data_IF_535468166210
#
_entry.id   IF_535468166210
#
_cell.length_a   1.000
_cell.length_b   1.000
_cell.length_c   1.000
_cell.angle_alpha   90.00
_cell.angle_beta   90.00
_cell.angle_gamma   90.00
#
_symmetry.space_group_name_H-M   'P 1'
#
loop_
_entity.id
_entity.type
_entity.pdbx_description
1 polymer ?
#
# COMPACT_ATOMS: atom_id res chain seq x y z
N UNK A 1 29.57 12.74 -0.39
CA UNK A 1 28.31 12.93 -0.06
C UNK A 1 27.69 11.29 0.52
N UNK A 2 27.35 11.89 1.81
CA UNK A 2 26.24 10.91 2.69
C UNK A 2 25.06 10.70 2.19
N UNK A 3 24.89 9.60 2.36
CA UNK A 3 23.12 9.30 2.10
C UNK A 3 22.14 10.30 3.53
N UNK A 4 21.33 11.21 3.27
CA UNK A 4 20.92 12.09 4.48
C UNK A 4 20.50 10.77 5.66
N UNK A 5 20.39 11.08 7.19
CA UNK A 5 20.16 10.28 7.93
C UNK A 5 18.60 9.70 7.86
N UNK A 6 17.83 10.57 7.50
CA UNK A 6 16.36 10.38 7.54
C UNK A 6 15.91 9.48 6.60
N UNK A 7 16.75 9.09 5.65
CA UNK A 7 16.59 8.12 4.29
C UNK A 7 17.59 7.18 4.80
N UNK A 8 17.88 6.27 5.76
CA UNK A 8 18.16 4.84 6.09
C UNK A 8 17.99 4.24 4.92
N UNK A 9 19.18 3.45 3.72
CA UNK A 9 19.37 2.74 3.21
C UNK A 9 18.47 1.23 3.98
N UNK A 10 17.41 0.49 3.20
CA UNK A 10 16.92 -1.54 4.08
C UNK A 10 18.47 -2.11 3.56
N UNK A 11 18.98 -3.14 4.19
CA UNK A 11 19.33 -4.20 4.50
C UNK A 11 19.79 -4.69 2.37
N UNK A 12 18.78 -5.06 1.78
CA UNK A 12 18.03 -5.25 0.63
C UNK A 12 18.58 -4.17 -0.88
N UNK A 13 18.56 -2.74 -0.18
CA UNK A 13 18.82 -1.68 -0.98
C UNK A 13 20.17 -1.62 -1.57
N UNK A 14 20.13 -1.51 -3.17
CA UNK A 14 21.07 -1.65 -3.91
C UNK A 14 21.96 0.13 -4.01
N UNK A 15 23.09 0.39 -3.05
CA UNK A 15 23.39 1.75 -3.21
C UNK A 15 24.23 1.82 -4.61
N UNK A 16 24.35 2.69 -5.56
CA UNK A 16 24.91 3.34 -6.62
C UNK A 16 26.30 4.45 -6.34
N UNK A 17 27.43 4.58 -5.86
CA UNK A 17 28.22 5.90 -6.09
C UNK A 17 28.34 5.73 -7.51
N UNK A 18 28.72 7.32 -7.39
CA UNK A 18 28.42 8.35 -8.75
C UNK A 18 29.28 9.15 -9.06
N UNK A 19 30.24 9.74 -9.75
CA UNK A 19 31.02 11.04 -10.29
C UNK A 19 30.63 12.17 -11.04
N UNK A 20 29.55 11.77 -11.78
CA UNK A 20 28.52 12.59 -12.76
C UNK A 20 27.44 12.59 -12.29
N UNK A 21 26.50 13.28 -13.22
CA UNK A 21 25.39 14.00 -13.10
C UNK A 21 24.21 12.96 -13.42
N UNK A 22 24.48 11.93 -14.36
CA UNK A 22 23.89 11.02 -14.86
C UNK A 22 24.30 9.44 -13.63
N UNK A 23 22.96 9.14 -13.26
CA UNK A 23 22.95 7.96 -12.54
C UNK A 23 23.72 6.75 -13.07
N UNK A 24 23.49 6.86 -14.32
CA UNK A 24 23.74 5.76 -15.25
C UNK A 24 25.44 5.78 -16.13
N UNK A 25 26.21 6.74 -15.52
CA UNK A 25 27.20 6.83 -16.54
C UNK A 25 28.41 6.90 -15.56
N UNK A 26 29.16 5.86 -15.61
CA UNK A 26 29.91 4.96 -15.22
C UNK A 26 29.79 4.21 -14.05
N UNK A 27 28.34 4.04 -14.01
CA UNK A 27 27.78 3.24 -13.06
C UNK A 27 27.43 1.62 -13.48
N UNK A 28 27.20 0.45 -12.86
CA UNK A 28 26.38 -0.61 -13.38
C UNK A 28 24.77 -0.23 -12.91
N UNK A 29 24.37 0.93 -13.06
CA UNK A 29 23.08 0.69 -12.76
C UNK A 29 21.83 -0.07 -14.17
N UNK A 30 22.47 0.71 -15.36
CA UNK A 30 21.60 -0.12 -16.28
C UNK A 30 21.71 -1.32 -16.47
N UNK A 31 22.96 -2.11 -16.05
CA UNK A 31 23.21 -3.43 -15.87
C UNK A 31 22.46 -4.38 -15.00
N UNK A 32 22.56 -3.66 -14.09
CA UNK A 32 21.56 -4.34 -12.73
C UNK A 32 20.56 -4.33 -13.11
N UNK A 33 19.79 -2.94 -13.15
CA UNK A 33 18.01 -2.67 -13.71
C UNK A 33 17.83 -3.65 -14.56
N UNK A 34 18.66 -3.75 -15.85
CA UNK A 34 18.01 -4.95 -16.96
C UNK A 34 18.12 -6.37 -16.42
N UNK A 35 19.10 -6.85 -15.49
CA UNK A 35 19.42 -7.88 -14.70
C UNK A 35 18.02 -7.92 -14.02
N UNK A 36 17.18 -7.89 -13.60
CA UNK A 36 16.53 -7.34 -12.61
C UNK A 36 15.13 -7.23 -13.63
N UNK A 37 14.97 -6.80 -15.31
CA UNK A 37 13.66 -7.19 -15.67
C UNK A 37 12.93 -5.88 -15.19
N UNK A 38 13.58 -4.61 -14.62
CA UNK A 38 13.16 -3.69 -14.71
C UNK A 38 12.98 -2.61 -15.71
N UNK A 39 12.13 -2.30 -15.85
CA UNK A 39 11.13 -1.55 -16.95
C UNK A 39 10.99 0.29 -16.93
N UNK A 40 10.25 0.07 -15.50
CA UNK A 40 9.63 1.50 -14.63
C UNK A 40 10.74 2.34 -13.78
N UNK A 41 11.04 3.22 -13.99
CA UNK A 41 11.61 3.79 -13.11
C UNK A 41 11.41 4.98 -12.57
N UNK A 42 10.82 5.17 -11.22
CA UNK A 42 10.45 6.25 -10.35
C UNK A 42 11.53 6.97 -9.97
N UNK A 43 12.04 8.47 -10.25
CA UNK A 43 13.34 9.12 -10.17
C UNK A 43 12.75 10.25 -9.51
N UNK A 44 13.37 10.27 -7.58
CA UNK A 44 13.16 11.10 -6.77
C UNK A 44 14.50 12.22 -6.90
N UNK A 45 14.51 12.78 -5.89
CA UNK A 45 16.32 13.55 -4.96
C UNK A 45 16.51 14.94 -5.47
N UNK A 46 17.61 15.42 -5.59
CA UNK A 46 18.56 16.63 -5.59
C UNK A 46 19.55 16.65 -6.75
N UNK A 47 19.60 17.41 -7.18
CA UNK A 47 19.43 18.69 -7.42
C UNK A 47 18.27 18.54 -8.71
N UNK A 48 17.75 19.32 -9.01
CA UNK A 48 16.46 18.85 -9.71
C UNK A 48 16.87 19.17 -11.37
N UNK A 49 17.47 20.35 -11.67
CA UNK A 49 18.42 20.83 -13.09
C UNK A 49 19.88 20.37 -13.32
N UNK A 50 19.99 18.96 -12.02
CA UNK A 50 21.58 18.71 -12.55
C UNK A 50 21.24 17.27 -12.54
N UNK A 51 21.44 16.57 -11.45
CA UNK A 51 21.55 14.82 -11.02
C UNK A 51 20.00 14.31 -11.89
N UNK A 52 18.86 15.18 -11.54
CA UNK A 52 17.83 14.65 -11.64
C UNK A 52 17.60 14.42 -12.92
N UNK A 53 17.53 15.93 -13.98
CA UNK A 53 16.93 16.24 -15.37
C UNK A 53 18.31 14.91 -16.14
N UNK A 54 19.34 15.00 -15.49
CA UNK A 54 20.45 13.93 -16.66
C UNK A 54 19.98 12.83 -16.65
N UNK A 55 19.70 12.28 -15.34
CA UNK A 55 18.73 10.80 -15.17
C UNK A 55 17.97 10.65 -15.66
N UNK A 56 16.89 11.56 -15.78
CA UNK A 56 15.57 11.26 -16.61
C UNK A 56 15.87 10.90 -17.81
N UNK A 57 16.80 11.81 -18.53
CA UNK A 57 16.70 11.90 -19.85
C UNK A 57 17.55 10.58 -20.56
N UNK A 58 18.81 10.39 -19.69
CA UNK A 58 19.35 9.03 -20.03
C UNK A 58 18.80 7.91 -19.50
N UNK A 59 17.76 7.70 -18.49
CA UNK A 59 16.98 6.53 -18.42
C UNK A 59 15.93 6.85 -19.58
N UNK A 60 15.37 7.52 -20.02
CA UNK A 60 14.17 7.63 -21.27
C UNK A 60 14.94 6.77 -22.53
N UNK A 61 16.12 7.58 -22.83
CA UNK A 61 17.06 7.16 -23.99
C UNK A 61 17.63 5.47 -24.09
N UNK A 62 17.57 5.50 -22.69
CA UNK A 62 17.64 3.59 -22.59
C UNK A 62 16.50 3.19 -22.80
N UNK A 63 15.66 3.64 -22.80
CA UNK A 63 14.04 2.86 -23.45
C UNK A 63 13.78 2.33 -21.91
N UNK A 64 13.91 2.95 -20.84
CA UNK A 64 13.07 2.96 -19.46
C UNK A 64 11.95 3.99 -19.77
N UNK A 65 10.57 3.03 -19.08
CA UNK A 65 9.25 4.28 -18.53
C UNK A 65 10.07 5.24 -17.53
N UNK A 66 10.08 6.37 -17.24
CA UNK A 66 10.44 7.25 -16.24
C UNK A 66 8.88 8.30 -15.68
N UNK A 67 9.02 8.02 -14.48
CA UNK A 67 7.76 8.38 -13.51
C UNK A 67 8.53 9.50 -12.53
N UNK A 68 8.10 10.81 -12.33
CA UNK A 68 8.61 11.64 -11.34
C UNK A 68 7.30 12.07 -10.93
N UNK A 69 7.18 11.75 -9.25
CA UNK A 69 6.17 12.01 -8.34
C UNK A 69 6.32 14.08 -8.69
N UNK A 70 5.03 14.52 -8.89
CA UNK A 70 5.47 16.15 -8.58
C UNK A 70 5.99 16.39 -7.44
N UNK A 71 6.25 17.42 -7.01
CA UNK A 71 7.18 17.81 -6.22
C UNK A 71 8.27 16.93 -4.92
N UNK A 72 8.55 15.81 -5.87
CA UNK A 72 9.49 15.02 -5.13
C UNK A 72 10.98 14.84 -5.39
N UNK A 73 11.37 16.29 -5.77
CA UNK A 73 12.32 16.37 -6.47
C UNK A 73 12.85 18.18 -5.84
N UNK A 74 14.44 18.57 -5.59
CA UNK A 74 14.50 19.74 -4.90
C UNK A 74 15.60 20.12 -5.55
N UNK A 75 15.57 21.57 -5.14
CA UNK A 75 16.75 22.30 -5.99
C UNK A 75 16.53 24.28 -5.13
N UNK A 76 17.96 24.82 -5.16
CA UNK A 76 17.91 26.18 -4.74
C UNK A 76 17.35 27.38 -5.91
N UNK A 77 17.48 28.11 -4.65
CA UNK A 77 17.30 29.98 -5.45
C UNK A 77 18.65 29.93 -5.87
N UNK A 78 18.54 30.65 -7.24
CA UNK A 78 19.77 31.23 -7.40
C UNK A 78 19.57 32.45 -8.27
N UNK A 79 20.46 32.88 -8.96
CA UNK A 79 20.50 34.66 -9.01
C UNK A 79 19.39 34.94 -10.24
N UNK A 80 19.03 34.30 -10.66
CA UNK A 80 18.26 34.59 -12.06
C UNK A 80 16.68 33.54 -11.68
N UNK A 81 16.34 32.83 -10.89
CA UNK A 81 14.96 32.07 -11.10
C UNK A 81 15.53 31.55 -9.57
N UNK A 82 14.01 31.58 -8.80
CA UNK A 82 13.85 30.41 -7.48
C UNK A 82 13.88 28.86 -7.92
N UNK A 83 14.28 28.26 -6.98
CA UNK A 83 14.16 27.03 -7.11
C UNK A 83 12.96 26.24 -7.19
N UNK A 84 12.21 26.83 -6.44
CA UNK A 84 10.25 26.82 -6.65
C UNK A 84 10.12 26.96 -8.25
N UNK A 85 10.08 27.93 -8.94
CA UNK A 85 10.17 28.21 -10.31
C UNK A 85 10.81 27.72 -10.90
N UNK A 86 11.96 27.03 -11.02
CA UNK A 86 13.18 26.32 -11.89
C UNK A 86 12.29 24.42 -11.85
N UNK A 87 12.29 24.08 -10.41
CA UNK A 87 11.30 23.10 -10.45
C UNK A 87 9.84 23.05 -11.39
N UNK A 88 9.59 23.76 -10.96
CA UNK A 88 7.94 23.45 -11.70
C UNK A 88 8.35 23.93 -12.74
N UNK A 89 9.10 24.20 -13.80
CA UNK A 89 9.36 24.54 -14.75
C UNK A 89 9.94 23.32 -15.59
N UNK A 90 10.63 22.63 -14.82
CA UNK A 90 11.31 21.14 -15.24
C UNK A 90 10.15 20.36 -15.53
N UNK A 91 9.49 20.03 -14.36
CA UNK A 91 8.26 19.39 -14.10
C UNK A 91 7.59 19.57 -15.67
N UNK A 92 6.92 20.88 -15.70
CA UNK A 92 5.87 21.22 -16.93
C UNK A 92 6.13 21.13 -17.77
N UNK A 93 7.41 21.80 -18.16
CA UNK A 93 7.93 21.99 -19.94
C UNK A 93 8.78 21.21 -20.38
N UNK A 94 9.67 20.73 -19.40
CA UNK A 94 10.93 19.62 -20.15
C UNK A 94 10.48 18.47 -20.01
N UNK A 95 10.18 18.11 -18.52
CA UNK A 95 9.86 16.20 -18.35
C UNK A 95 9.07 15.77 -18.98
N UNK A 96 7.49 16.54 -18.53
CA UNK A 96 5.90 16.01 -18.64
C UNK A 96 5.47 15.81 -20.22
N UNK A 97 5.74 14.59 -20.43
CA UNK A 97 5.13 14.31 -21.88
C UNK A 97 6.22 14.09 -22.87
N UNK A 98 7.38 14.30 -22.84
CA UNK A 98 8.81 14.13 -23.64
C UNK A 98 9.70 12.97 -22.63
N UNK A 99 10.26 13.25 -21.37
CA UNK A 99 11.07 12.39 -21.14
C UNK A 99 10.49 11.84 -19.98
N UNK A 100 9.64 11.89 -18.87
CA UNK A 100 8.88 11.34 -17.85
C UNK A 100 7.00 12.23 -18.31
N UNK A 101 6.92 10.81 -17.77
CA UNK A 101 5.55 11.04 -16.78
C UNK A 101 5.73 11.68 -15.28
N UNK A 102 5.21 12.86 -15.11
CA UNK A 102 5.30 13.78 -13.96
C UNK A 102 3.83 13.85 -13.38
N UNK A 103 3.07 13.07 -12.51
CA UNK A 103 1.85 12.69 -11.31
C UNK A 103 2.05 12.82 -10.26
N UNK A 104 1.00 13.46 -9.79
CA UNK A 104 0.48 13.74 -8.78
C UNK A 104 1.68 12.30 -7.55
N UNK A 105 1.71 12.64 -6.39
CA UNK A 105 2.51 11.76 -5.51
C UNK A 105 1.06 10.42 -4.81
N UNK A 106 -0.06 11.44 -4.93
CA UNK A 106 -1.12 10.18 -5.00
C UNK A 106 -1.85 8.85 -5.80
N UNK A 107 -1.51 9.66 -6.85
CA UNK A 107 -1.90 8.89 -7.98
C UNK A 107 -0.50 7.45 -8.26
N UNK A 108 0.61 7.81 -8.21
CA UNK A 108 1.60 7.24 -8.27
C UNK A 108 1.70 6.05 -6.94
N UNK A 109 1.19 6.49 -6.05
CA UNK A 109 0.74 5.63 -4.97
C UNK A 109 -0.68 4.86 -5.20
N UNK A 110 -1.38 5.30 -5.59
CA UNK A 110 -2.27 4.41 -6.48
C UNK A 110 -1.92 3.42 -7.58
N UNK A 111 -0.89 3.93 -8.18
CA UNK A 111 -0.41 3.33 -9.75
C UNK A 111 0.49 2.01 -8.94
N UNK A 112 1.04 2.23 -7.72
CA UNK A 112 1.63 1.11 -7.22
C UNK A 112 0.83 0.23 -5.72
N UNK A 113 0.04 0.60 -5.99
CA UNK A 113 -1.13 0.30 -5.00
C UNK A 113 -1.70 -0.55 -5.85
N UNK A 114 -2.20 -0.53 -7.24
CA UNK A 114 -2.94 -0.91 -7.86
C UNK A 114 -2.64 -2.50 -8.89
N UNK A 115 -1.22 -3.06 -8.33
CA UNK A 115 -0.67 -4.32 -8.37
C UNK A 115 -1.50 -5.26 -7.43
N UNK A 116 -2.61 -4.51 -6.03
CA UNK A 116 -3.06 -5.37 -5.50
C UNK A 116 -4.35 -5.29 -5.93
N UNK A 117 -4.88 -6.84 -6.54
CA UNK A 117 -6.48 -6.81 -6.42
C UNK A 117 -7.85 -7.12 -5.51
N UNK A 118 -8.66 -6.17 -5.54
CA UNK A 118 -9.58 -6.82 -4.30
C UNK A 118 -10.81 -7.51 -4.92
N UNK A 119 -10.81 -8.42 -4.75
CA UNK A 119 -12.29 -9.20 -5.09
C UNK A 119 -12.90 -9.54 -3.60
N UNK A 120 -13.53 -9.19 -4.41
CA UNK A 120 -15.52 -9.49 -3.07
C UNK A 120 -16.32 -10.60 -4.16
N UNK A 121 -16.26 -11.31 -3.13
CA UNK A 121 -17.43 -12.66 -3.44
C UNK A 121 -18.72 -12.52 -2.39
N UNK A 122 -19.90 -13.29 -2.45
CA UNK A 122 -20.50 -13.50 -1.35
C UNK A 122 -21.21 -15.40 -1.37
N UNK A 123 -20.99 -15.42 0.02
CA UNK A 123 -21.35 -16.77 0.35
C UNK A 123 -19.88 -17.59 0.41
N UNK A 124 -20.37 -19.09 0.00
CA UNK A 124 -19.13 -20.20 -0.17
C UNK A 124 -18.52 -20.51 -1.67
N UNK A 125 -19.62 -20.13 -2.39
CA UNK A 125 -19.18 -20.07 -3.93
C UNK A 125 -17.67 -19.89 -4.49
N UNK A 126 -17.01 -18.92 -3.89
CA UNK A 126 -15.58 -17.99 -4.04
C UNK A 126 -14.78 -18.09 -2.78
N UNK A 127 -15.28 -19.30 -2.08
CA UNK A 127 -14.73 -19.10 -0.54
C UNK A 127 -13.02 -19.66 -0.86
N UNK A 128 -12.50 -20.13 -1.28
CA UNK A 128 -11.44 -20.75 -1.77
C UNK A 128 -10.19 -20.56 -0.86
N UNK A 129 -9.98 -19.13 -1.34
CA UNK A 129 -8.73 -18.65 -1.37
C UNK A 129 -8.90 -17.84 0.66
N UNK A 130 -10.12 -17.42 0.60
CA UNK A 130 -10.13 -16.32 1.77
C UNK A 130 -10.11 -17.65 2.61
N UNK A 131 -10.54 -18.88 2.87
CA UNK A 131 -10.43 -20.19 3.74
C UNK A 131 -8.44 -20.34 3.45
N UNK A 132 -8.36 -20.40 2.53
CA UNK A 132 -6.74 -20.51 2.68
C UNK A 132 -5.84 -19.50 3.83
N UNK A 133 -6.08 -18.50 3.60
CA UNK A 133 -5.56 -16.86 4.48
C UNK A 133 -6.11 -17.52 5.75
N UNK A 134 -7.74 -18.19 5.98
CA UNK A 134 -8.10 -17.39 7.17
C UNK A 134 -7.25 -19.21 7.83
N UNK A 135 -7.49 -20.47 7.56
CA UNK A 135 -6.38 -21.37 7.95
C UNK A 135 -5.16 -21.44 8.12
N UNK A 136 -4.62 -20.38 7.11
CA UNK A 136 -3.13 -20.04 7.61
C UNK A 136 -2.71 -19.41 9.15
N UNK A 137 -3.88 -18.15 8.81
CA UNK A 137 -3.79 -17.22 10.14
C UNK A 137 -4.21 -17.70 11.29
N UNK A 138 -5.39 -17.67 11.34
CA UNK A 138 -5.99 -18.20 11.97
C UNK A 138 -6.05 -19.45 13.18
N UNK A 139 -5.86 -20.34 12.36
CA UNK A 139 -6.21 -21.77 12.69
C UNK A 139 -4.77 -22.78 13.01
N UNK A 140 -3.70 -22.26 12.32
CA UNK A 140 -2.41 -23.04 12.07
C UNK A 140 -1.31 -21.65 12.92
N UNK A 141 -1.40 -20.78 12.57
CA UNK A 141 -0.69 -19.43 13.63
C UNK A 141 -0.78 -19.22 15.26
N UNK A 142 -2.38 -18.83 15.07
CA UNK A 142 -2.98 -18.39 16.45
C UNK A 142 -3.92 -19.33 17.10
N UNK A 143 -4.23 -20.72 16.63
CA UNK A 143 -4.50 -21.62 17.41
C UNK A 143 -6.18 -21.54 17.67
N UNK A 144 -7.00 -20.79 16.90
CA UNK A 144 -8.25 -20.85 16.85
C UNK A 144 -9.00 -21.79 16.55
N UNK A 145 -9.70 -23.20 17.07
CA UNK A 145 -10.56 -23.80 16.96
C UNK A 145 -11.62 -24.21 16.35
N UNK A 146 -12.76 -22.32 16.31
CA UNK A 146 -14.00 -22.59 15.32
C UNK A 146 -13.87 -21.51 14.57
N UNK A 147 -12.98 -21.55 13.44
CA UNK A 147 -12.80 -20.38 12.62
C UNK A 147 -14.16 -20.55 11.75
N UNK A 148 -14.28 -21.38 11.53
CA UNK A 148 -15.09 -21.35 10.06
C UNK A 148 -16.58 -21.68 10.92
N UNK A 149 -17.53 -20.81 10.27
CA UNK A 149 -18.81 -20.97 11.05
C UNK A 149 -20.14 -20.72 9.62
N UNK A 150 -21.32 -20.78 10.05
CA UNK A 150 -22.40 -20.77 9.07
C UNK A 150 -22.64 -19.31 8.55
N UNK A 151 -22.02 -18.06 9.33
CA UNK A 151 -22.11 -16.57 8.55
C UNK A 151 -21.40 -16.87 6.66
N UNK A 152 -20.19 -17.45 7.14
CA UNK A 152 -19.30 -17.20 5.55
C UNK A 152 -20.61 -17.76 4.57
N UNK A 153 -21.48 -18.37 4.84
CA UNK A 153 -22.83 -18.88 3.83
C UNK A 153 -23.38 -17.82 3.29
N UNK A 154 -23.35 -16.51 4.25
CA UNK A 154 -24.37 -14.99 3.93
C UNK A 154 -23.63 -14.13 4.04
N UNK A 155 -22.34 -14.33 4.21
CA UNK A 155 -21.03 -13.26 4.47
C UNK A 155 -20.36 -12.61 3.12
N UNK A 156 -20.21 -11.56 2.83
CA UNK A 156 -19.15 -11.18 2.08
C UNK A 156 -17.79 -11.03 2.56
N UNK A 157 -17.34 -12.15 1.32
CA UNK A 157 -15.70 -12.13 1.50
C UNK A 157 -14.89 -11.06 0.90
N UNK A 158 -13.96 -10.69 1.60
CA UNK A 158 -12.84 -9.73 0.33
C UNK A 158 -11.67 -10.63 0.38
N UNK A 159 -11.03 -10.65 -0.65
CA UNK A 159 -9.44 -11.29 -0.51
C UNK A 159 -8.85 -10.69 -1.41
N UNK A 160 -7.58 -9.73 -0.89
CA UNK A 160 -6.60 -8.85 -1.78
C UNK A 160 -5.50 -10.09 -2.18
N UNK A 161 -5.43 -9.88 -3.67
CA UNK A 161 -4.40 -10.72 -4.51
C UNK A 161 -3.55 -9.96 -4.60
N UNK A 162 -1.95 -10.06 -4.86
CA UNK A 162 -0.71 -9.77 -5.23
C UNK A 162 -0.07 -10.44 -6.28
N UNK A 163 0.44 -10.55 -7.51
CA UNK A 163 0.52 -11.29 -8.69
C UNK A 163 -0.42 -12.70 -8.82
N UNK A 164 -1.75 -12.45 -8.32
CA UNK A 164 -2.62 -13.79 -8.88
C UNK A 164 -2.44 -14.55 -7.53
N UNK A 165 -1.56 -14.09 -6.21
CA UNK A 165 -1.27 -14.65 -5.28
C UNK A 165 -2.57 -14.31 -4.16
N UNK A 166 -2.95 -15.19 -3.33
CA UNK A 166 -4.34 -14.28 -2.41
C UNK A 166 -2.73 -13.95 -1.06
N UNK A 167 -3.23 -12.88 -1.02
CA UNK A 167 -2.31 -12.43 0.23
C UNK A 167 -2.72 -12.04 1.63
N UNK A 168 -4.17 -11.16 1.55
CA UNK A 168 -4.90 -10.66 3.09
C UNK A 168 -6.52 -10.86 2.47
N UNK A 169 -6.96 -10.93 3.59
CA UNK A 169 -8.89 -11.37 3.77
C UNK A 169 -9.03 -10.57 5.05
N UNK A 170 -10.65 -10.21 4.54
CA UNK A 170 -11.66 -10.24 5.49
C UNK A 170 -13.24 -10.91 5.14
N UNK A 171 -13.71 -10.40 6.51
CA UNK A 171 -14.97 -11.02 5.85
C UNK A 171 -16.35 -10.06 6.96
N UNK A 172 -17.06 -9.83 6.16
CA UNK A 172 -18.26 -8.63 6.90
C UNK A 172 -19.41 -9.44 6.54
N UNK A 173 -20.39 -9.03 7.03
CA UNK A 173 -22.27 -8.90 7.77
C UNK A 173 -23.04 -8.60 7.97
N UNK A 174 -24.35 -8.27 7.19
CA UNK A 174 -25.32 -7.32 7.93
C UNK A 174 -25.51 -7.89 9.54
N UNK A 175 -25.33 -6.99 10.46
CA UNK A 175 -25.80 -7.13 11.79
C UNK A 175 -27.64 -6.42 12.24
N UNK A 176 -27.60 -5.86 11.43
CA UNK A 176 -28.98 -5.07 11.09
C UNK A 176 -29.04 -4.23 9.87
N UNK A 177 -30.02 -3.37 9.52
CA UNK A 177 -30.13 -2.66 8.01
C UNK A 177 -29.47 -1.87 7.63
N UNK A 178 -28.66 -1.12 8.91
CA UNK A 178 -27.73 0.25 8.85
C UNK A 178 -26.60 -0.30 9.16
N UNK A 179 -25.84 -1.21 10.04
CA UNK A 179 -24.67 -1.65 10.63
C UNK A 179 -24.44 -2.84 10.01
N UNK A 180 -22.91 -2.81 9.55
CA UNK A 180 -22.34 -4.18 8.57
C UNK A 180 -21.00 -4.42 10.06
N UNK A 181 -21.17 -5.99 10.48
CA UNK A 181 -20.09 -6.47 11.39
C UNK A 181 -18.72 -6.90 9.72
N UNK A 182 -17.54 -6.29 10.73
CA UNK A 182 -16.29 -6.61 10.24
C UNK A 182 -15.95 -7.53 10.89
N UNK A 183 -15.02 -8.66 10.41
CA UNK A 183 -14.02 -9.77 11.19
C UNK A 183 -13.38 -10.07 10.06
N UNK A 184 -12.61 -11.27 10.62
CA UNK A 184 -11.50 -12.68 9.61
C UNK A 184 -10.87 -11.67 9.15
N UNK A 185 -9.79 -10.68 9.73
CA UNK A 185 -9.29 -9.55 8.82
C UNK A 185 -7.81 -10.33 9.32
N UNK A 186 -7.14 -10.54 7.75
CA UNK A 186 -5.70 -11.31 8.04
C UNK A 186 -5.17 -10.79 7.39
N UNK A 187 -3.61 -10.96 7.27
CA UNK A 187 -2.73 -10.88 6.84
C UNK A 187 -1.49 -11.95 6.63
N UNK A 188 -1.20 -12.62 5.30
CA UNK A 188 -0.32 -13.80 5.75
C UNK A 188 0.80 -13.01 5.99
N UNK A 189 2.04 -14.21 6.80
CA UNK A 189 2.95 -13.33 7.42
C UNK A 189 3.93 -12.92 6.70
N UNK A 190 4.11 -13.04 5.33
CA UNK A 190 5.46 -12.68 4.79
C UNK A 190 4.48 -11.31 4.16
N UNK A 191 3.97 -10.86 4.10
CA UNK A 191 3.22 -9.97 3.63
C UNK A 191 2.79 -8.50 4.14
N UNK A 192 3.24 -9.19 5.73
CA UNK A 192 2.66 -8.06 6.90
C UNK A 192 3.68 -6.85 6.49
N UNK A 193 2.99 -5.68 7.45
CA UNK A 193 4.13 -4.73 7.31
C UNK A 193 3.82 -3.61 6.39
N UNK A 194 3.08 -4.01 5.29
CA UNK A 194 2.67 -3.18 3.96
C UNK A 194 1.35 -2.61 4.46
N UNK A 195 1.02 -2.54 5.57
CA UNK A 195 -0.58 -1.68 5.79
C UNK A 195 -1.70 -2.47 5.37
N UNK A 196 -1.20 -3.93 4.97
CA UNK A 196 -2.69 -4.82 4.15
C UNK A 196 -3.69 -4.57 5.14
N UNK A 197 -3.74 -4.80 6.60
CA UNK A 197 -4.57 -4.62 7.24
C UNK A 197 -5.00 -3.51 7.25
N UNK A 198 -4.92 -2.49 6.98
CA UNK A 198 -5.82 -0.72 6.88
C UNK A 198 -6.55 -0.80 5.32
N UNK A 199 -5.46 -1.44 4.16
CA UNK A 199 -6.50 -1.81 3.34
C UNK A 199 -7.52 -2.43 3.39
N UNK A 200 -7.40 -3.62 3.48
CA UNK A 200 -8.70 -4.53 4.18
C UNK A 200 -9.90 -4.11 4.95
N UNK A 201 -9.45 -2.91 5.90
CA UNK A 201 -11.04 -2.44 6.56
C UNK A 201 -11.01 -1.31 5.99
N UNK A 202 -10.27 -0.60 4.96
CA UNK A 202 -10.69 0.21 4.39
C UNK A 202 -12.01 -0.02 3.07
N UNK A 203 -11.60 -1.31 2.73
CA UNK A 203 -12.29 -1.67 1.16
C UNK A 203 -13.37 -2.13 1.81
N UNK A 204 -13.01 -3.02 2.31
CA UNK A 204 -14.92 -3.39 3.52
C UNK A 204 -15.57 -2.03 4.20
N UNK A 205 -14.98 -1.35 4.58
CA UNK A 205 -15.90 0.19 4.76
C UNK A 205 -16.19 0.63 3.98
N UNK A 206 -15.83 0.91 3.02
CA UNK A 206 -16.26 1.11 1.44
C UNK A 206 -17.23 0.64 1.02
N UNK A 207 -17.21 -0.98 0.50
CA UNK A 207 -18.20 -1.66 0.36
C UNK A 207 -19.27 -1.87 1.36
N UNK A 208 -19.50 -1.58 2.74
CA UNK A 208 -20.35 -1.17 3.56
C UNK A 208 -21.71 0.29 3.18
N UNK A 209 -20.69 1.37 3.07
CA UNK A 209 -21.04 2.58 2.33
C UNK A 209 -21.91 2.17 1.10
N UNK A 210 -21.38 1.02 0.19
CA UNK A 210 -21.82 0.92 -1.07
C UNK A 210 -23.35 0.60 -0.83
N UNK A 211 -22.77 -0.56 0.21
CA UNK A 211 -24.49 -1.49 0.64
C UNK A 211 -25.52 -0.93 1.48
N UNK A 212 -25.28 0.54 1.53
CA UNK A 212 -25.99 1.85 2.79
C UNK A 212 -26.36 1.44 4.04
N UNK A 213 -25.10 1.22 4.93
CA UNK A 213 -24.91 1.24 6.00
C UNK A 213 -24.05 2.47 5.99
N UNK A 214 -24.33 2.52 7.84
CA UNK A 214 -23.94 4.21 8.32
C UNK A 214 -23.13 3.72 9.36
N UNK A 215 -22.83 2.19 9.69
CA UNK A 215 -22.04 2.12 10.55
C UNK A 215 -21.35 0.56 10.44
N UNK A 216 -20.47 0.63 11.17
CA UNK A 216 -19.53 -0.71 11.34
C UNK A 216 -19.30 -0.82 12.55
N UNK A 217 -18.95 -2.65 13.08
CA UNK A 217 -18.43 -2.45 13.94
C UNK A 217 -17.84 -4.20 13.54
N UNK A 218 -17.00 -4.24 14.83
CA UNK A 218 -16.02 -5.11 14.65
C UNK A 218 -15.59 -5.71 16.26
N UNK A 219 -15.22 -6.67 16.54
CA UNK A 219 -14.36 -7.61 17.80
C UNK A 219 -13.06 -7.36 17.56
N UNK A 220 -11.98 -6.84 18.19
CA UNK A 220 -10.93 -6.82 17.88
C UNK A 220 -10.28 -7.25 18.97
N UNK A 221 -9.33 -8.48 18.81
CA UNK A 221 -8.39 -8.45 19.65
C UNK A 221 -7.92 -7.66 20.22
N UNK A 222 -7.26 -7.71 21.76
CA UNK A 222 -7.17 -6.67 22.81
C UNK A 222 -5.79 -6.09 22.38
N UNK A 223 -4.75 -6.76 21.80
CA UNK A 223 -3.53 -6.59 20.81
C UNK A 223 -3.72 -5.15 19.94
N UNK A 224 -4.93 -5.71 19.03
CA UNK A 224 -4.98 -5.11 17.78
C UNK A 224 -5.61 -3.81 17.94
N UNK A 225 -6.51 -3.22 19.50
CA UNK A 225 -7.30 -2.48 19.49
C UNK A 225 -6.57 -1.19 18.82
N UNK A 226 -5.21 -0.58 19.24
CA UNK A 226 -4.66 0.51 18.82
C UNK A 226 -4.69 0.86 17.49
N UNK A 227 -5.03 -0.48 16.57
CA UNK A 227 -4.69 -0.57 15.01
C UNK A 227 -5.74 0.34 14.66
N UNK A 228 -6.90 -0.30 15.33
CA UNK A 228 -8.24 0.00 14.97
C UNK A 228 -8.53 1.49 15.19
N UNK A 229 -8.13 1.58 16.54
CA UNK A 229 -8.38 3.27 16.84
C UNK A 229 -7.98 4.40 15.84
N UNK A 230 -6.26 3.94 15.40
CA UNK A 230 -6.15 4.68 14.33
C UNK A 230 -6.93 4.97 13.07
N UNK A 231 -7.45 3.53 12.75
CA UNK A 231 -8.25 4.21 11.74
C UNK A 231 -10.02 4.51 12.30
N UNK A 232 -9.93 5.23 13.40
CA UNK A 232 -11.02 5.48 13.87
C UNK A 232 -12.19 4.90 14.94
N UNK A 233 -11.93 3.69 15.31
CA UNK A 233 -13.17 2.96 15.64
C UNK A 233 -13.10 3.43 17.32
N UNK A 234 -13.53 3.18 18.13
CA UNK A 234 -14.12 3.31 19.43
C UNK A 234 -14.39 2.46 20.17
N UNK A 235 -13.59 2.06 21.21
CA UNK A 235 -14.13 0.41 22.04
C UNK A 235 -15.64 1.10 22.55
N UNK A 236 -16.95 -0.27 22.45
CA UNK A 236 -17.84 -0.13 22.72
C UNK A 236 -18.18 -0.94 23.54
N UNK A 237 -18.40 -1.18 24.83
CA UNK A 237 -18.26 -1.84 25.98
C UNK A 237 -17.49 -2.48 26.82
N UNK A 238 -17.21 -3.92 27.60
CA UNK A 238 -15.87 -4.15 28.33
C UNK A 238 -15.68 -5.17 27.58
N UNK A 239 -14.24 -6.13 27.83
CA UNK A 239 -13.12 -6.68 27.06
C UNK A 239 -14.26 -8.35 27.99
N UNK A 240 -14.00 -8.90 26.59
CA UNK A 240 -14.23 -10.29 26.67
C UNK A 240 -13.89 -11.50 25.58
N UNK A 241 -14.26 -12.62 26.41
CA UNK A 241 -12.94 -14.05 25.55
C UNK A 241 -13.89 -14.73 24.62
N UNK A 242 -13.03 -14.60 23.21
CA UNK A 242 -13.83 -15.31 21.92
C UNK A 242 -12.67 -16.52 22.35
N UNK A 243 -13.06 -17.64 22.80
CA UNK A 243 -12.30 -18.88 23.03
C UNK A 243 -11.28 -18.20 24.23
N UNK A 244 -9.97 -18.49 23.69
CA UNK A 244 -8.65 -18.23 24.92
C UNK A 244 -8.24 -16.98 24.90
N UNK A 245 -8.80 -15.73 23.79
CA UNK A 245 -8.34 -14.69 23.23
C UNK A 245 -9.08 -13.27 23.86
N UNK A 246 -8.80 -12.14 24.63
CA UNK A 246 -9.09 -11.64 25.10
C UNK A 246 -9.73 -10.67 23.71
N UNK A 247 -11.03 -9.91 23.58
CA UNK A 247 -11.36 -9.14 22.54
C UNK A 247 -12.24 -7.96 23.34
N UNK A 248 -12.25 -7.03 22.44
CA UNK A 248 -13.22 -5.46 22.72
C UNK A 248 -14.04 -5.80 21.52
N UNK A 249 -15.03 -4.95 21.29
CA UNK A 249 -16.20 -4.73 20.96
C UNK A 249 -15.72 -3.38 20.39
N UNK A 250 -15.72 -2.60 19.02
CA UNK A 250 -15.39 -1.74 18.43
C UNK A 250 -16.09 -1.28 17.25
N UNK A 251 -16.57 0.48 17.25
CA UNK A 251 -17.50 0.87 16.15
C UNK A 251 -17.14 2.24 15.85
N UNK A 252 -17.66 2.16 15.09
CA UNK A 252 -17.26 3.33 13.32
C UNK A 252 -18.35 3.79 12.75
N UNK A 253 -18.32 5.21 12.77
CA UNK A 253 -19.77 5.46 11.92
C UNK A 253 -18.78 5.65 10.87
N UNK A 254 -19.74 5.67 9.49
CA UNK A 254 -18.97 5.49 8.05
C UNK A 254 -19.26 6.89 7.49
#
# INVERSE_FOLDING_TARGET
WQIDSRITPRQDDKIFEKEYNSAFKNTNLDAYLKSQGIQDLIIVGMQSEYCIDTSIKVAFELGYRVIVPKDATTTFDNDIISGKVLKQYLEEKIWKNRFAQVIEVDTLLMMIESKLDFKFSYGKKSFKDAALIRQAVFVEEQGFEKEFDKLDNTAYHLVIYKDEQPIAVGRMYFKDKTTMILGRIAALKEYRGQKLGSKVVTALENKARELGCLETELSAQQQAQKFYEKLGYKPDGDMYYDEWCPHVTMKKIL
#
